data_IF_959888772862
#
_entry.id   IF_959888772862
#
_cell.length_a   1.000
_cell.length_b   1.000
_cell.length_c   1.000
_cell.angle_alpha   90.00
_cell.angle_beta   90.00
_cell.angle_gamma   90.00
#
_symmetry.space_group_name_H-M   'P 1'
#
loop_
_entity.id
_entity.type
_entity.pdbx_description
1 polymer ?
#
# COMPACT_ATOMS: atom_id res chain seq x y z
N UNK A 1 21.62 1.70 15.87
CA UNK A 1 20.44 0.77 16.20
C UNK A 1 19.25 0.87 15.29
N UNK A 2 18.77 2.63 14.53
CA UNK A 2 17.83 2.92 13.98
C UNK A 2 17.34 2.50 12.83
N UNK A 3 18.14 1.90 12.04
CA UNK A 3 18.01 0.97 10.35
C UNK A 3 16.71 -0.29 10.64
N UNK A 4 17.06 -0.99 11.80
CA UNK A 4 16.19 -2.55 12.13
C UNK A 4 15.04 -1.84 12.73
N UNK A 5 15.03 -0.98 13.21
CA UNK A 5 13.57 0.12 14.48
C UNK A 5 13.26 0.45 13.10
N UNK A 6 13.51 0.97 11.75
CA UNK A 6 13.08 1.61 10.51
C UNK A 6 12.33 0.33 10.54
N UNK A 7 13.45 -0.80 9.34
CA UNK A 7 12.40 -2.30 8.71
C UNK A 7 11.53 -1.95 9.34
N UNK A 8 11.51 -2.72 10.83
CA UNK A 8 10.43 -3.17 11.58
C UNK A 8 9.16 -2.35 12.06
N UNK A 9 9.43 -1.00 12.05
CA UNK A 9 8.17 -0.35 11.92
C UNK A 9 7.64 0.31 10.61
N UNK A 10 8.11 -0.02 9.31
CA UNK A 10 7.77 -0.09 8.45
C UNK A 10 7.29 -1.19 8.13
N UNK A 11 7.46 -2.74 8.67
CA UNK A 11 6.79 -4.02 8.32
C UNK A 11 5.17 -4.01 8.77
N UNK A 12 5.22 -3.53 10.48
CA UNK A 12 4.51 -3.03 11.40
C UNK A 12 2.93 -2.40 10.63
N UNK A 13 3.85 -1.39 10.37
CA UNK A 13 2.57 -0.25 9.88
C UNK A 13 2.04 -1.05 8.40
N UNK A 14 2.96 -1.55 7.64
CA UNK A 14 2.14 -1.97 6.55
C UNK A 14 1.09 -3.30 7.10
N UNK A 15 1.32 -3.93 8.04
CA UNK A 15 0.69 -5.69 8.09
C UNK A 15 -0.37 -4.79 9.66
N UNK A 16 -0.74 -3.84 9.73
CA UNK A 16 -1.69 -2.84 10.42
C UNK A 16 -3.22 -3.58 9.95
N UNK A 17 -3.86 -3.85 11.53
CA UNK A 17 -5.39 -4.38 11.19
C UNK A 17 -6.36 -2.96 11.16
N UNK A 18 -5.72 -1.88 11.88
CA UNK A 18 -6.85 -0.93 11.55
C UNK A 18 -5.85 0.36 10.49
N UNK A 19 -4.71 0.29 9.89
CA UNK A 19 -4.94 0.68 8.99
C UNK A 19 -3.53 -0.07 8.01
N UNK A 20 -2.87 0.54 6.88
CA UNK A 20 -1.78 -0.59 6.08
C UNK A 20 -3.23 -1.49 5.45
N UNK A 21 -2.75 -2.99 5.47
CA UNK A 21 -3.37 -3.86 4.84
C UNK A 21 -4.77 -4.01 5.50
N UNK A 22 -4.93 -3.72 6.75
CA UNK A 22 -6.09 -3.97 7.19
C UNK A 22 -7.42 -2.99 6.84
N UNK A 23 -7.01 -1.74 6.08
CA UNK A 23 -7.53 -0.59 5.52
C UNK A 23 -7.66 -1.06 4.03
N UNK A 24 -6.87 -1.55 3.27
CA UNK A 24 -7.45 -2.57 2.31
C UNK A 24 -8.62 -3.61 2.36
N UNK A 25 -8.65 -4.54 3.40
CA UNK A 25 -9.20 -5.50 3.36
C UNK A 25 -10.42 -4.80 3.57
N UNK A 26 -10.39 -3.93 4.22
CA UNK A 26 -11.85 -3.31 4.63
C UNK A 26 -12.52 -2.53 3.33
N UNK A 27 -11.23 -2.05 2.97
CA UNK A 27 -11.65 -0.91 1.62
C UNK A 27 -12.33 -2.19 0.43
N UNK A 28 -11.93 -3.29 0.52
CA UNK A 28 -12.93 -4.74 -0.45
C UNK A 28 -13.49 -5.04 0.04
N UNK A 29 -14.18 -4.77 1.18
CA UNK A 29 -15.27 -5.62 2.06
C UNK A 29 -15.90 -4.57 1.59
N UNK A 30 -15.88 -2.87 1.88
CA UNK A 30 -17.14 -1.94 1.25
C UNK A 30 -17.47 -1.61 -0.22
N UNK A 31 -16.47 -1.96 -1.55
CA UNK A 31 -16.46 -2.14 -2.69
C UNK A 31 -18.16 -3.43 -2.77
N UNK A 32 -18.00 -4.74 -2.28
CA UNK A 32 -18.51 -5.22 -2.52
C UNK A 32 -20.08 -5.24 -2.14
N UNK A 33 -19.56 -4.58 -1.10
CA UNK A 33 -21.29 -4.37 -0.71
C UNK A 33 -21.56 -3.11 -1.43
N UNK A 34 -21.52 -2.22 -2.53
CA UNK A 34 -21.52 -1.28 -2.88
C UNK A 34 -21.21 -0.04 -2.05
N UNK A 35 -21.03 -0.18 -1.31
CA UNK A 35 -20.07 1.62 0.07
C UNK A 35 -19.11 1.82 -0.88
N UNK A 36 -19.08 2.66 -2.19
CA UNK A 36 -17.88 3.11 -2.34
C UNK A 36 -17.04 4.56 -2.13
N UNK A 37 -18.04 4.91 -1.59
CA UNK A 37 -16.98 5.77 -0.39
C UNK A 37 -16.71 5.71 0.54
N UNK A 38 -17.02 4.59 1.03
CA UNK A 38 -16.76 4.49 2.16
C UNK A 38 -15.14 3.42 2.00
N UNK A 39 -15.02 2.67 1.07
CA UNK A 39 -14.13 2.20 0.08
C UNK A 39 -13.13 2.81 -0.22
N UNK A 40 -13.48 4.10 -0.70
CA UNK A 40 -12.36 5.16 -1.29
C UNK A 40 -11.52 5.61 0.71
N UNK A 41 -12.01 5.93 1.37
CA UNK A 41 -11.70 6.35 2.45
C UNK A 41 -10.56 5.40 3.13
N UNK A 42 -11.04 3.91 3.09
CA UNK A 42 -10.59 3.19 3.47
C UNK A 42 -9.10 2.67 2.69
N UNK A 43 -9.31 2.74 1.32
CA UNK A 43 -7.77 2.89 0.43
C UNK A 43 -6.82 4.17 0.45
N UNK A 44 -7.53 5.10 1.07
CA UNK A 44 -6.65 6.23 1.01
C UNK A 44 -6.38 6.39 2.21
N UNK A 45 -7.05 5.41 3.37
CA UNK A 45 -5.73 5.43 4.41
C UNK A 45 -4.46 4.17 4.41
N UNK A 46 -4.90 3.63 3.69
CA UNK A 46 -3.74 2.13 3.24
C UNK A 46 -3.03 2.65 2.60
N UNK A 47 -3.35 3.90 1.24
CA UNK A 47 -2.23 4.49 0.87
C UNK A 47 -1.44 5.49 1.63
N UNK A 48 -2.05 6.24 2.27
CA UNK A 48 -0.93 7.03 3.06
C UNK A 48 -0.13 6.02 4.06
N UNK A 49 -0.76 5.29 5.03
CA UNK A 49 0.05 4.24 5.15
C UNK A 49 1.38 3.75 5.10
N UNK A 50 1.13 3.37 3.73
CA UNK A 50 2.09 2.67 3.04
C UNK A 50 3.02 3.75 2.37
N UNK A 51 2.54 5.07 2.07
CA UNK A 51 3.39 5.91 1.18
C UNK A 51 4.56 6.68 2.62
N UNK A 52 3.83 6.63 4.25
CA UNK A 52 4.65 7.19 5.30
C UNK A 52 5.73 6.24 5.36
N UNK A 53 5.45 4.58 5.38
CA UNK A 53 6.06 3.88 5.29
C UNK A 53 7.25 3.75 4.60
N UNK A 54 7.10 3.86 2.99
CA UNK A 54 7.99 4.23 2.01
C UNK A 54 9.22 5.36 2.67
N UNK A 55 8.64 6.47 2.73
CA UNK A 55 9.25 7.60 3.10
C UNK A 55 10.32 7.39 4.57
N UNK A 56 9.81 6.76 5.57
CA UNK A 56 10.83 6.11 6.15
C UNK A 56 11.90 5.14 5.99
N UNK A 57 11.39 4.54 5.14
CA UNK A 57 11.89 3.49 4.45
C UNK A 57 13.38 3.91 3.39
N UNK A 58 13.01 4.84 2.66
CA UNK A 58 14.09 6.13 2.18
C UNK A 58 15.01 6.85 2.90
N UNK A 59 13.95 7.26 4.38
CA UNK A 59 15.05 8.08 4.94
C UNK A 59 16.12 7.04 5.90
N UNK A 60 15.21 6.04 6.25
CA UNK A 60 16.90 5.21 7.37
C UNK A 60 17.26 4.36 6.33
N UNK A 61 17.47 3.83 5.20
CA UNK A 61 18.39 3.34 3.99
C UNK A 61 19.63 3.94 3.88
N UNK A 62 19.58 5.60 4.46
CA UNK A 62 20.79 6.56 4.00
C UNK A 62 21.84 6.26 5.01
N UNK A 63 21.29 5.86 6.42
CA UNK A 63 22.22 5.11 7.52
C UNK A 63 22.40 4.22 7.72
N UNK A 64 21.90 2.52 6.62
CA UNK A 64 21.40 2.01 7.07
C UNK A 64 23.34 1.03 6.77
N UNK A 65 23.47 -0.01 7.76
CA UNK A 65 25.06 -0.52 8.15
C UNK A 65 25.04 -1.76 6.34
N UNK A 66 26.24 -1.79 6.12
CA UNK A 66 26.21 -2.61 5.34
C UNK A 66 25.78 -4.21 5.51
N UNK A 67 24.71 -4.56 4.35
CA UNK A 67 23.95 -6.12 5.04
C UNK A 67 22.63 -5.76 5.03
N UNK A 68 22.50 -4.87 5.52
CA UNK A 68 20.91 -4.29 5.38
C UNK A 68 20.04 -3.75 3.92
N UNK A 69 21.31 -3.52 3.26
CA UNK A 69 20.42 -2.59 2.02
C UNK A 69 19.54 -3.46 0.97
N UNK A 70 19.74 -4.21 0.77
CA UNK A 70 18.71 -5.25 0.58
C UNK A 70 17.36 -5.61 0.74
N UNK A 71 17.29 -5.27 2.06
CA UNK A 71 16.63 -5.13 2.98
C UNK A 71 15.28 -4.19 2.96
N UNK A 72 15.99 -3.10 2.71
CA UNK A 72 15.41 -1.72 2.61
C UNK A 72 14.89 -1.51 1.18
N UNK A 73 15.74 -2.20 0.15
CA UNK A 73 15.26 -2.11 -0.93
C UNK A 73 14.21 -3.05 -1.80
N UNK A 74 13.65 -4.01 -1.12
CA UNK A 74 12.84 -5.41 -1.33
C UNK A 74 11.44 -4.57 -0.05
N UNK A 75 11.95 -3.95 0.83
CA UNK A 75 10.79 -3.02 1.66
C UNK A 75 10.11 -2.26 1.20
N UNK A 76 11.38 -1.07 0.58
CA UNK A 76 10.63 0.16 -0.65
C UNK A 76 9.83 -0.11 -1.77
N UNK A 77 10.14 -1.26 -2.46
CA UNK A 77 9.60 -2.07 -3.92
C UNK A 77 8.20 -2.12 -3.51
N UNK A 78 8.15 -3.21 -2.30
CA UNK A 78 7.02 -3.10 -1.61
C UNK A 78 5.85 -2.11 -1.31
N UNK A 79 5.99 -1.39 -0.34
CA UNK A 79 5.67 -0.07 -0.19
C UNK A 79 5.31 0.95 -1.21
N UNK A 80 5.86 0.85 -2.22
CA UNK A 80 6.01 1.52 -3.72
C UNK A 80 4.71 0.94 -4.54
N UNK A 81 4.22 -0.63 -4.48
CA UNK A 81 3.03 -0.94 -5.14
C UNK A 81 2.32 -0.86 -4.11
N UNK A 82 2.45 -1.36 -3.00
CA UNK A 82 0.99 -1.45 -2.08
C UNK A 82 0.72 0.30 -2.19
N UNK A 83 1.41 1.03 -1.94
CA UNK A 83 0.55 2.69 -2.51
C UNK A 83 -0.02 2.73 -3.65
N UNK A 84 0.78 2.34 -4.97
CA UNK A 84 0.37 2.62 -5.83
C UNK A 84 -1.02 1.68 -6.59
N UNK A 85 -1.23 0.48 -5.86
CA UNK A 85 -2.14 -0.30 -5.67
C UNK A 85 -3.71 0.39 -5.13
N UNK A 86 -3.38 0.69 -3.38
CA UNK A 86 -4.31 1.63 -2.59
C UNK A 86 -4.71 2.76 -3.55
N UNK A 87 -4.32 3.85 -4.34
CA UNK A 87 -3.91 4.79 -5.22
C UNK A 87 -5.18 4.39 -6.07
N UNK A 88 -4.90 3.22 -6.77
CA UNK A 88 -5.51 2.82 -8.18
C UNK A 88 -6.72 2.23 -7.55
N UNK A 89 -6.88 1.31 -6.36
CA UNK A 89 -8.36 0.88 -5.71
C UNK A 89 -9.05 2.25 -5.44
N UNK A 90 -8.92 3.15 -4.65
CA UNK A 90 -9.13 4.49 -3.85
C UNK A 90 -9.56 5.19 -5.37
N UNK A 91 -9.51 5.40 -6.58
CA UNK A 91 -9.64 5.82 -7.84
C UNK A 91 -10.63 4.59 -8.09
N UNK A 92 -10.67 3.38 -8.06
CA UNK A 92 -11.38 2.76 -8.99
C UNK A 92 -13.10 2.90 -8.01
N UNK A 93 -12.83 2.92 -6.50
CA UNK A 93 -14.11 3.55 -5.92
C UNK A 93 -14.89 4.78 -5.96
N UNK A 94 -14.22 5.93 -6.08
CA UNK A 94 -14.71 6.93 -6.96
C UNK A 94 -15.30 6.81 -7.94
N UNK A 95 -14.45 6.20 -8.68
CA UNK A 95 -15.11 6.14 -10.57
C UNK A 95 -16.26 5.32 -10.23
N UNK A 96 -16.60 4.12 -9.41
CA UNK A 96 -17.58 3.49 -9.19
C UNK A 96 -18.94 4.16 -8.41
N UNK A 97 -18.44 4.95 -7.42
CA UNK A 97 -19.23 6.03 -7.31
C UNK A 97 -20.14 6.91 -8.15
N UNK A 98 -19.37 7.38 -8.92
CA UNK A 98 -20.09 7.99 -9.96
C UNK A 98 -20.53 7.72 -11.39
N UNK A 99 -20.67 5.96 -11.41
CA UNK A 99 -20.86 4.75 -12.41
C UNK A 99 -20.00 5.23 -13.70
N UNK A 100 -18.65 5.66 -13.82
CA UNK A 100 -17.98 5.64 -14.29
C UNK A 100 -17.27 3.98 -14.78
N UNK A 101 -17.22 3.62 -15.97
CA UNK A 101 -16.63 2.71 -16.26
C UNK A 101 -15.47 2.30 -16.75
N UNK A 102 -14.32 3.36 -16.45
CA UNK A 102 -13.27 3.27 -16.04
C UNK A 102 -12.99 2.59 -13.81
N UNK A 103 -13.90 2.53 -13.37
CA UNK A 103 -14.02 1.49 -11.94
C UNK A 103 -12.74 0.21 -12.54
N UNK A 104 -13.41 -0.55 -13.01
CA UNK A 104 -12.60 -1.64 -13.74
C UNK A 104 -11.05 -1.87 -13.97
N UNK A 105 -10.72 -0.84 -14.61
CA UNK A 105 -9.48 -0.47 -15.26
C UNK A 105 -8.67 -0.11 -13.88
N UNK A 106 -9.14 0.60 -12.51
CA UNK A 106 -8.37 1.35 -11.53
C UNK A 106 -8.74 -0.53 -10.77
N UNK A 107 -9.72 -0.97 -10.38
CA UNK A 107 -9.48 -2.11 -9.93
C UNK A 107 -8.44 -3.02 -10.46
N UNK A 108 -8.46 -3.60 -11.76
CA UNK A 108 -7.44 -4.46 -12.30
C UNK A 108 -5.72 -3.92 -12.40
N UNK A 109 -5.49 -2.55 -12.38
CA UNK A 109 -4.66 -2.01 -12.15
C UNK A 109 -4.28 -2.21 -10.56
N UNK A 110 -4.67 -2.06 -9.57
CA UNK A 110 -4.38 -2.35 -8.00
C UNK A 110 -4.60 -3.68 -7.70
N UNK A 111 -5.11 -4.66 -8.31
CA UNK A 111 -4.76 -5.86 -8.53
C UNK A 111 -3.43 -6.38 -9.32
N UNK A 112 -2.98 -5.96 -10.16
CA UNK A 112 -1.67 -5.94 -10.85
C UNK A 112 -0.67 -5.67 -10.22
N UNK A 113 -0.97 -4.52 -9.41
CA UNK A 113 0.13 -3.84 -8.29
C UNK A 113 0.45 -4.61 -7.23
N UNK A 114 -0.29 -5.79 -6.40
CA UNK A 114 -0.63 -6.64 -5.62
C UNK A 114 0.38 -7.85 -5.91
N UNK A 115 -0.16 -7.86 -7.73
CA UNK A 115 0.84 -9.29 -7.72
C UNK A 115 2.08 -8.85 -7.67
N UNK A 116 2.35 -7.52 -8.70
CA UNK A 116 4.02 -7.25 -8.96
C UNK A 116 4.77 -6.89 -7.11
N UNK A 117 4.33 -6.92 -5.90
CA UNK A 117 4.15 -6.87 -4.39
C UNK A 117 5.78 -8.29 -4.43
N UNK A 118 4.89 -9.04 -5.03
CA UNK A 118 5.76 -10.65 -5.11
C UNK A 118 7.15 -10.58 -6.08
N UNK A 119 6.91 -9.71 -6.98
CA UNK A 119 8.26 -10.39 -7.79
C UNK A 119 9.05 -8.60 -7.03
N UNK A 120 9.17 -8.18 -6.26
CA UNK A 120 10.39 -7.11 -5.64
C UNK A 120 11.80 -8.57 -4.95
N UNK A 121 12.79 -7.62 -4.99
CA UNK A 121 14.21 -8.47 -5.33
C UNK A 121 13.74 -9.61 -3.87
N UNK A 122 14.36 -10.20 -3.48
CA UNK A 122 14.40 -11.33 -2.30
C UNK A 122 16.33 -11.07 -1.58
#
# INVERSE_FOLDING_TARGET
>A
MAALETLAGSYDATLDADDGYGALERGQSHVDSGDYEAAQAEFETAESTFSTSLERLESGRTDAPDGLDDYFETASCQNRHLTDAATSFADGAAAAADGDPTARTHQSTGEAELEAVQNCPD
#
